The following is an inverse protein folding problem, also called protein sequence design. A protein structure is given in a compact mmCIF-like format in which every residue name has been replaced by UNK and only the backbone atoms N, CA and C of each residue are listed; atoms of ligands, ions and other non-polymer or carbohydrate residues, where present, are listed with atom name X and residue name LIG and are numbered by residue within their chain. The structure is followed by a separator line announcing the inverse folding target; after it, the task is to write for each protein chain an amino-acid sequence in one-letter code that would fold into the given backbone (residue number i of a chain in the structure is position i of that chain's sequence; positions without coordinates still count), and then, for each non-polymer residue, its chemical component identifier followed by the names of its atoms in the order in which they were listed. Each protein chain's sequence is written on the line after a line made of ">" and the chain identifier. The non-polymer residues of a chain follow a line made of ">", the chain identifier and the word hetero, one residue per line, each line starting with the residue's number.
data_IF_963176512090
#
_entry.id   IF_963176512090
#
_cell.length_a   1.000
_cell.length_b   1.000
_cell.length_c   1.000
_cell.angle_alpha   90.00
_cell.angle_beta   90.00
_cell.angle_gamma   90.00
#
_symmetry.space_group_name_H-M   'P 1'
#
loop_
_entity.id
_entity.type
_entity.pdbx_description
1 polymer ?
#
# COMPACT_ATOMS: atom_id res chain seq x y z
N UNK A 1 -4.90 -22.60 24.17
CA UNK A 1 -3.68 -21.52 23.83
C UNK A 1 -2.68 -22.15 23.64
N UNK A 2 -2.14 -22.38 22.06
CA UNK A 2 -0.73 -22.68 21.44
C UNK A 2 -0.13 -22.16 20.55
N UNK A 3 1.42 -21.95 20.90
CA UNK A 3 2.28 -21.04 20.67
C UNK A 3 2.98 -21.22 19.44
N UNK A 4 2.90 -20.03 18.41
CA UNK A 4 3.60 -20.47 17.52
C UNK A 4 4.75 -19.99 16.97
N UNK A 5 5.31 -18.80 17.60
CA UNK A 5 6.23 -18.52 17.60
C UNK A 5 7.00 -17.91 18.64
N UNK A 6 7.66 -18.47 19.33
CA UNK A 6 7.87 -18.21 20.88
C UNK A 6 8.51 -16.69 21.17
N UNK A 7 9.58 -16.16 20.61
CA UNK A 7 9.90 -15.20 20.38
C UNK A 7 10.35 -14.25 18.87
N UNK A 8 9.34 -12.98 19.48
CA UNK A 8 9.56 -11.80 18.34
C UNK A 8 10.04 -10.73 19.13
N UNK A 9 9.70 -9.28 18.46
CA UNK A 9 9.72 -8.18 18.69
C UNK A 9 8.71 -7.50 18.41
N UNK A 10 8.01 -6.58 18.93
CA UNK A 10 7.08 -5.58 19.25
C UNK A 10 7.02 -4.34 19.59
N UNK A 11 6.38 -3.33 19.18
CA UNK A 11 6.22 -1.89 20.19
C UNK A 11 5.45 -2.05 20.69
N UNK A 12 5.63 -1.76 21.74
CA UNK A 12 4.35 -1.03 23.38
C UNK A 12 3.80 -0.12 22.37
N UNK A 13 2.08 -0.81 23.04
CA UNK A 13 1.01 1.02 22.14
C UNK A 13 1.28 2.02 23.10
N UNK A 14 1.42 2.06 24.31
CA UNK A 14 1.46 2.93 25.31
C UNK A 14 2.62 4.02 24.76
N UNK A 15 4.51 3.05 25.28
CA UNK A 15 5.36 3.80 25.22
C UNK A 15 6.05 4.18 23.95
N UNK A 16 5.81 3.05 22.85
CA UNK A 16 6.74 3.01 21.59
C UNK A 16 8.09 2.33 21.61
N UNK A 17 7.91 1.96 22.71
CA UNK A 17 9.55 1.15 22.81
C UNK A 17 9.28 -0.10 22.21
N UNK A 18 10.78 -0.34 21.69
CA UNK A 18 10.54 -2.38 21.05
C UNK A 18 10.82 -2.91 22.23
N UNK A 19 9.80 -3.93 22.52
CA UNK A 19 9.15 -4.82 23.59
C UNK A 19 9.73 -6.43 23.37
N UNK A 20 9.78 -7.39 24.06
CA UNK A 20 9.50 -8.75 24.07
C UNK A 20 8.15 -9.18 23.39
N UNK A 21 8.31 -9.91 22.34
CA UNK A 21 6.68 -10.64 21.96
C UNK A 21 6.62 -11.95 21.72
N UNK A 22 5.53 -12.88 21.92
CA UNK A 22 5.26 -14.06 21.19
C UNK A 22 3.77 -14.05 20.37
N UNK A 23 3.75 -15.17 19.47
CA UNK A 23 3.12 -15.29 18.48
C UNK A 23 1.88 -16.75 19.38
N UNK A 24 0.57 -16.40 19.54
CA UNK A 24 0.05 -17.62 20.41
C UNK A 24 -0.86 -17.83 19.38
N UNK A 25 -2.01 -19.06 19.52
CA UNK A 25 -3.20 -19.13 18.98
C UNK A 25 -3.87 -19.45 19.90
N UNK A 26 -5.56 -18.99 20.05
CA UNK A 26 -6.65 -19.40 21.06
C UNK A 26 -7.47 -19.17 20.39
N UNK A 27 -8.53 -20.21 20.40
CA UNK A 27 -10.07 -20.08 20.14
C UNK A 27 -10.01 -19.66 18.28
N UNK A 28 -9.03 -20.25 17.74
CA UNK A 28 -9.20 -19.86 16.52
C UNK A 28 -8.48 -18.82 15.89
N UNK A 29 -8.23 -17.86 16.75
CA UNK A 29 -7.53 -16.66 16.37
C UNK A 29 -6.18 -16.61 16.82
N UNK A 30 -5.36 -15.60 15.89
CA UNK A 30 -3.69 -15.19 16.41
C UNK A 30 -3.82 -14.05 17.24
N UNK A 31 -2.80 -14.40 18.28
CA UNK A 31 -2.64 -13.30 19.07
C UNK A 31 -1.12 -12.93 18.88
N UNK A 32 -0.79 -11.90 18.94
CA UNK A 32 0.71 -11.36 19.44
C UNK A 32 -0.04 -10.57 21.30
N UNK A 33 0.76 -11.69 21.51
CA UNK A 33 1.32 -10.95 23.08
C UNK A 33 2.64 -10.70 23.57
N UNK A 34 2.37 -9.53 23.73
CA UNK A 34 3.85 -8.75 24.43
C UNK A 34 3.36 -8.35 25.70
N UNK A 35 5.01 -8.34 26.40
CA UNK A 35 5.15 -7.77 27.52
C UNK A 35 5.38 -6.32 27.61
N UNK A 36 5.58 -5.73 28.26
CA UNK A 36 6.24 -4.28 28.23
C UNK A 36 6.70 -3.83 30.07
N UNK A 37 7.59 -3.62 29.74
CA UNK A 37 8.20 -3.38 31.82
C UNK A 37 7.49 -2.36 32.22
N UNK A 38 6.67 -1.40 31.59
CA UNK A 38 6.29 -0.13 31.99
C UNK A 38 4.45 -0.43 31.86
N UNK A 39 4.06 -1.01 31.46
CA UNK A 39 2.71 -1.44 31.02
C UNK A 39 1.95 -2.57 31.06
N UNK A 40 2.66 -3.56 31.39
CA UNK A 40 2.29 -5.09 31.69
C UNK A 40 1.97 -5.80 30.73
N UNK A 41 1.24 -6.94 30.43
CA UNK A 41 0.77 -7.81 29.39
C UNK A 41 -0.07 -7.49 28.69
N UNK A 42 0.20 -7.23 27.18
CA UNK A 42 -0.79 -7.26 26.52
C UNK A 42 -1.36 -7.93 25.32
N UNK A 43 -2.20 -8.22 24.70
CA UNK A 43 -2.93 -9.11 23.44
C UNK A 43 -3.23 -8.61 22.61
N UNK A 44 -2.73 -8.38 21.47
CA UNK A 44 -3.63 -7.74 20.11
C UNK A 44 -3.90 -8.83 19.30
N UNK A 45 -5.02 -9.02 18.53
CA UNK A 45 -5.36 -10.23 17.01
C UNK A 45 -4.20 -9.31 16.26
N UNK A 46 -3.70 -10.98 15.62
CA UNK A 46 -2.86 -10.28 14.44
C UNK A 46 -4.08 -11.27 13.06
N UNK A 47 -4.83 -12.24 13.27
CA UNK A 47 -5.27 -12.89 12.45
C UNK A 47 -6.13 -13.80 13.00
N UNK A 48 -7.70 -13.71 12.18
CA UNK A 48 -8.64 -14.42 12.70
C UNK A 48 -8.99 -15.76 12.46
N UNK A 49 -8.19 -16.10 11.74
CA UNK A 49 -8.03 -17.45 11.07
C UNK A 49 -7.00 -18.28 10.85
N UNK A 50 -6.67 -18.58 12.17
CA UNK A 50 -5.22 -19.57 13.06
C UNK A 50 -4.71 -20.96 11.98
N UNK A 51 -5.49 -21.25 11.09
CA UNK A 51 -5.54 -22.69 9.81
C UNK A 51 -4.92 -21.85 9.20
N UNK A 52 -5.35 -20.57 8.64
CA UNK A 52 -4.63 -20.00 7.76
C UNK A 52 -3.87 -19.27 7.79
N UNK A 53 -3.22 -18.68 9.11
CA UNK A 53 -2.19 -18.23 9.50
C UNK A 53 -1.05 -19.10 9.83
N UNK A 54 -1.09 -20.24 9.98
CA UNK A 54 -0.08 -21.07 10.09
C UNK A 54 0.43 -21.62 8.52
N UNK A 55 -0.52 -21.53 7.50
CA UNK A 55 -0.61 -21.86 6.07
C UNK A 55 0.35 -21.17 5.32
N UNK A 56 0.66 -19.99 6.33
CA UNK A 56 1.12 -18.66 5.24
C UNK A 56 2.42 -18.36 6.21
N UNK A 57 2.65 -19.02 7.40
CA UNK A 57 3.99 -19.03 8.18
C UNK A 57 4.72 -19.86 7.66
N UNK A 58 4.09 -20.83 7.45
CA UNK A 58 5.00 -22.23 6.40
C UNK A 58 4.86 -21.74 5.11
N UNK A 59 4.76 -21.22 4.31
CA UNK A 59 5.41 -20.51 3.56
C UNK A 59 6.37 -18.91 2.98
N UNK A 60 6.14 -18.29 4.17
CA UNK A 60 6.83 -17.11 4.23
C UNK A 60 8.22 -17.37 4.46
N UNK A 61 8.74 -18.58 4.72
CA UNK A 61 10.07 -18.78 5.23
C UNK A 61 11.31 -18.43 3.84
N UNK A 62 10.90 -17.11 3.17
CA UNK A 62 11.84 -16.69 2.02
C UNK A 62 12.85 -15.70 3.18
N UNK A 63 13.58 -16.23 3.24
CA UNK A 63 14.97 -14.89 3.69
C UNK A 63 14.50 -13.12 3.58
N UNK A 64 14.68 -12.59 4.20
CA UNK A 64 14.72 -10.96 3.86
C UNK A 64 15.51 -10.47 2.63
N UNK A 65 14.94 -10.11 1.93
CA UNK A 65 15.94 -9.41 0.84
C UNK A 65 15.71 -8.24 0.76
N UNK A 66 17.01 -7.15 1.03
CA UNK A 66 16.61 -5.93 1.30
C UNK A 66 15.41 -5.47 0.63
N UNK A 67 14.52 -4.42 1.06
CA UNK A 67 13.40 -3.76 0.36
C UNK A 67 14.36 -2.79 -0.86
N UNK A 68 13.53 -3.24 -2.13
CA UNK A 68 14.02 -2.53 -3.53
C UNK A 68 13.34 -1.29 -3.45
N UNK A 69 12.67 -0.87 -2.90
CA UNK A 69 12.06 0.76 -2.86
C UNK A 69 12.21 1.43 -1.52
N UNK A 70 12.11 2.87 -1.89
CA UNK A 70 12.49 4.11 -1.03
C UNK A 70 11.69 4.66 -1.66
N UNK A 71 10.34 5.02 -0.06
CA UNK A 71 9.93 6.05 -0.21
C UNK A 71 9.87 7.34 0.35
N UNK A 72 10.20 8.21 -0.38
CA UNK A 72 10.96 9.50 0.20
C UNK A 72 9.44 10.37 0.75
N UNK A 73 9.47 11.05 1.81
CA UNK A 73 8.48 12.21 2.42
C UNK A 73 9.22 14.00 1.99
N UNK A 74 8.91 13.86 0.86
CA UNK A 74 9.52 15.44 0.09
C UNK A 74 9.05 16.31 1.32
N UNK A 75 7.71 16.03 1.25
CA UNK A 75 6.45 17.49 2.25
C UNK A 75 5.75 16.25 3.11
N UNK A 76 4.84 17.28 3.80
CA UNK A 76 3.68 16.72 4.48
C UNK A 76 2.83 17.80 4.17
N UNK A 77 2.90 18.87 3.68
CA UNK A 77 1.39 19.18 2.84
C UNK A 77 0.69 18.96 1.77
N UNK A 78 -0.49 18.91 2.03
CA UNK A 78 -1.36 18.20 0.86
C UNK A 78 -2.33 19.25 0.72
N UNK A 79 -2.97 18.95 -0.73
CA UNK A 79 -4.12 20.22 -1.21
C UNK A 79 -5.76 19.46 -0.61
N UNK A 80 -5.75 18.30 -0.33
CA UNK A 80 -7.15 18.35 0.59
C UNK A 80 -6.88 17.27 2.05
N UNK A 81 -7.77 17.31 2.32
CA UNK A 81 -7.72 16.96 3.76
C UNK A 81 -9.36 15.42 3.75
N UNK A 82 -8.28 14.15 3.19
CA UNK A 82 -8.99 12.86 3.32
C UNK A 82 -9.42 12.21 5.20
N UNK A 83 -10.44 11.96 5.20
CA UNK A 83 -11.33 11.60 6.35
C UNK A 83 -10.05 10.25 6.74
N UNK A 84 -9.25 9.57 5.70
CA UNK A 84 -8.47 8.07 6.00
C UNK A 84 -6.92 8.54 6.39
N UNK A 85 -6.91 9.61 6.40
CA UNK A 85 -5.29 10.29 6.22
C UNK A 85 -4.35 9.69 7.41
N UNK A 86 -3.98 8.78 6.61
CA UNK A 86 -2.66 8.52 7.45
C UNK A 86 -1.05 8.94 8.03
N UNK A 87 -1.01 10.15 7.14
CA UNK A 87 -0.27 11.19 7.32
C UNK A 87 -0.58 12.40 8.07
N UNK A 88 -0.63 12.54 9.57
CA UNK A 88 -1.73 13.78 10.03
C UNK A 88 -0.76 14.52 10.11
N UNK A 89 0.85 14.63 9.73
CA UNK A 89 1.27 16.42 10.27
C UNK A 89 1.18 16.84 8.62
N UNK A 90 1.22 18.33 8.94
CA UNK A 90 1.26 19.39 7.37
C UNK A 90 1.41 20.87 7.67
N UNK A 91 2.58 20.07 8.42
CA UNK A 91 3.67 21.72 8.50
C UNK A 91 4.67 21.89 7.47
N UNK A 92 4.35 22.93 6.95
CA UNK A 92 5.87 23.07 5.82
C UNK A 92 6.93 23.03 5.68
N UNK A 93 7.64 23.12 7.14
CA UNK A 93 8.65 23.51 7.66
C UNK A 93 9.51 21.81 7.39
N UNK A 94 8.15 21.09 7.62
CA UNK A 94 8.93 19.58 6.83
C UNK A 94 9.40 19.35 5.86
N UNK A 95 9.21 20.36 4.69
CA UNK A 95 9.70 20.26 3.48
C UNK A 95 11.20 20.10 3.15
N UNK A 96 11.40 18.68 2.37
CA UNK A 96 12.90 18.73 1.71
C UNK A 96 13.37 19.43 1.17
N UNK A 97 14.66 20.23 1.37
CA UNK A 97 15.82 20.91 -0.06
C UNK A 97 15.75 19.43 -1.32
N UNK A 98 16.37 20.12 -2.19
CA UNK A 98 16.94 19.27 -3.41
C UNK A 98 18.09 19.00 -3.08
N UNK A 99 18.43 19.43 -2.05
CA UNK A 99 20.25 18.92 -1.65
C UNK A 99 19.82 17.49 -0.70
N UNK A 100 19.10 17.90 0.52
CA UNK A 100 18.67 17.11 1.69
C UNK A 100 18.20 15.72 0.51
N UNK A 101 16.78 16.11 -0.29
CA UNK A 101 16.88 14.73 -0.97
C UNK A 101 17.88 14.17 -1.74
N UNK A 102 18.67 15.29 -2.97
CA UNK A 102 19.91 14.55 -3.34
C UNK A 102 20.67 14.19 -2.55
N UNK A 103 21.05 14.05 -1.29
CA UNK A 103 21.70 13.12 -0.08
C UNK A 103 21.25 12.08 0.12
N UNK A 104 19.72 11.98 0.48
CA UNK A 104 19.23 11.01 0.46
C UNK A 104 19.21 9.69 -1.32
N UNK A 105 18.94 10.60 -2.04
CA UNK A 105 19.51 9.42 -3.15
C UNK A 105 20.84 8.90 -3.24
N UNK A 106 22.04 9.37 -3.26
CA UNK A 106 23.26 9.24 -3.06
C UNK A 106 23.34 8.13 -2.42
N UNK A 107 22.63 7.88 -1.30
CA UNK A 107 23.07 6.62 -0.13
C UNK A 107 22.19 5.20 -0.41
N UNK A 108 21.20 5.67 -1.11
CA UNK A 108 20.27 4.55 -1.96
C UNK A 108 20.82 4.06 -2.91
N UNK A 109 20.94 2.54 -3.15
CA UNK A 109 21.62 1.63 -3.62
C UNK A 109 20.82 1.35 -4.79
N UNK A 110 19.25 1.19 -4.94
CA UNK A 110 18.16 0.86 -5.64
C UNK A 110 17.63 2.05 -6.66
N UNK A 111 17.54 1.47 -7.70
CA UNK A 111 16.88 2.58 -8.95
C UNK A 111 15.15 3.15 -8.74
N UNK A 112 14.45 2.27 -8.13
CA UNK A 112 13.38 3.18 -7.67
C UNK A 112 13.18 3.91 -6.49
N UNK A 113 12.39 4.75 -6.50
CA UNK A 113 12.32 5.98 -5.70
C UNK A 113 11.10 6.54 -6.01
N UNK A 114 10.24 6.47 -4.59
CA UNK A 114 8.70 6.49 -4.22
C UNK A 114 8.59 7.91 -3.79
N UNK A 115 8.23 9.37 -4.00
CA UNK A 115 7.77 9.97 -3.18
C UNK A 115 6.41 10.17 -3.05
N UNK A 116 6.35 10.34 -1.90
CA UNK A 116 5.14 10.07 -1.20
C UNK A 116 5.07 11.07 -0.18
N UNK A 117 4.39 11.27 1.50
CA UNK A 117 4.27 11.73 1.94
C UNK A 117 2.93 12.20 2.16
N UNK A 118 2.37 13.59 2.22
CA UNK A 118 1.42 14.39 2.06
C UNK A 118 0.29 14.58 0.80
N UNK A 119 0.74 15.23 0.07
CA UNK A 119 0.69 15.14 -1.42
C UNK A 119 2.07 15.87 -2.19
N UNK A 120 2.84 14.87 -3.01
CA UNK A 120 3.55 15.65 -3.55
C UNK A 120 3.62 16.69 -4.37
N UNK A 121 2.45 16.22 -5.69
CA UNK A 121 2.08 17.39 -6.49
C UNK A 121 2.02 18.72 -5.94
N UNK A 122 1.82 19.05 -4.41
CA UNK A 122 1.65 19.96 -3.79
C UNK A 122 3.12 20.67 -3.57
N UNK A 123 3.76 20.30 -4.22
CA UNK A 123 5.55 21.30 -3.88
C UNK A 123 5.52 21.62 -5.51
N UNK A 124 5.56 23.03 -5.19
CA UNK A 124 6.38 23.62 -6.74
C UNK A 124 7.55 22.99 -7.20
N UNK A 125 8.70 22.87 -6.17
CA UNK A 125 9.67 22.02 -6.96
C UNK A 125 9.59 20.25 -6.87
N UNK A 126 8.71 19.83 -7.24
CA UNK A 126 8.51 18.31 -7.65
C UNK A 126 8.73 18.02 -8.86
N UNK A 127 8.69 19.06 -9.86
CA UNK A 127 9.78 18.93 -11.57
C UNK A 127 11.14 18.91 -11.13
N UNK A 128 11.86 19.54 -10.34
CA UNK A 128 13.28 19.65 -10.31
C UNK A 128 14.02 18.63 -9.33
N UNK A 129 12.85 18.03 -8.37
CA UNK A 129 13.06 16.75 -7.75
C UNK A 129 13.15 15.77 -8.45
N UNK A 130 12.43 15.10 -9.43
CA UNK A 130 11.86 14.46 -9.85
C UNK A 130 13.36 14.40 -11.65
N UNK A 131 13.56 15.63 -11.88
CA UNK A 131 14.67 15.64 -13.12
C UNK A 131 16.17 15.31 -12.16
N UNK A 132 16.59 15.45 -10.89
CA UNK A 132 17.47 15.46 -9.76
C UNK A 132 17.31 13.59 -10.06
N UNK A 133 16.15 13.38 -9.42
CA UNK A 133 16.71 11.45 -9.62
C UNK A 133 17.24 10.82 -10.73
N UNK A 134 16.47 11.69 -11.71
CA UNK A 134 16.45 10.89 -13.01
C UNK A 134 18.28 10.97 -13.39
N UNK A 135 19.02 12.06 -13.28
CA UNK A 135 20.03 13.07 -13.23
C UNK A 135 21.71 11.66 -12.46
N UNK A 136 20.73 11.29 -11.35
CA UNK A 136 20.90 10.15 -10.77
C UNK A 136 21.17 9.06 -10.91
N UNK A 137 20.46 8.66 -12.35
CA UNK A 137 20.35 7.39 -12.47
C UNK A 137 19.00 6.78 -11.98
N UNK A 138 18.37 7.51 -11.51
CA UNK A 138 17.51 6.44 -11.10
C UNK A 138 15.76 6.81 -11.63
N UNK A 139 15.34 6.22 -11.02
CA UNK A 139 13.43 5.86 -11.43
C UNK A 139 12.58 6.56 -10.28
N UNK A 140 12.37 7.87 -10.81
CA UNK A 140 11.48 8.66 -9.86
C UNK A 140 10.14 8.21 -10.10
N UNK A 141 8.82 7.90 -9.13
CA UNK A 141 7.76 7.88 -9.21
C UNK A 141 7.34 8.41 -7.95
N UNK A 142 5.53 8.76 -8.02
CA UNK A 142 5.01 9.74 -7.14
C UNK A 142 3.57 8.80 -6.89
N UNK A 143 3.52 8.65 -5.27
CA UNK A 143 2.23 8.17 -5.10
C UNK A 143 1.28 10.15 -4.46
N UNK A 144 0.44 9.79 -5.14
CA UNK A 144 -0.51 11.20 -5.49
C UNK A 144 -2.01 11.05 -5.49
N UNK A 145 -2.80 11.60 -4.84
CA UNK A 145 -4.44 11.73 -5.03
C UNK A 145 -4.84 12.00 -6.06
N UNK A 146 -3.73 12.26 -7.33
CA UNK A 146 -4.66 13.00 -8.38
C UNK A 146 -4.59 14.06 -8.63
N UNK A 147 -5.25 14.75 -7.26
CA UNK A 147 -5.93 15.93 -8.03
C UNK A 147 -5.09 16.92 -9.25
N UNK A 148 -4.18 16.95 -9.16
CA UNK A 148 -3.28 17.97 -9.92
C UNK A 148 -2.87 17.25 -11.32
N UNK A 149 -2.94 16.68 -11.45
CA UNK A 149 -2.94 15.16 -12.39
C UNK A 149 -4.16 15.66 -13.51
N UNK A 150 -5.00 16.17 -12.82
CA UNK A 150 -6.33 16.40 -13.77
C UNK A 150 -5.74 17.63 -14.83
N UNK A 151 -4.76 17.92 -14.63
CA UNK A 151 -4.38 19.45 -15.77
C UNK A 151 -2.99 18.26 -16.47
N UNK A 152 -3.39 18.65 -17.95
CA UNK A 152 -2.65 17.91 -19.04
C UNK A 152 -1.18 18.17 -19.16
N UNK A 153 -1.19 19.92 -18.60
CA UNK A 153 -0.34 20.34 -19.04
C UNK A 153 0.93 20.24 -18.25
N UNK A 154 0.33 19.81 -16.72
CA UNK A 154 1.39 19.55 -15.73
C UNK A 154 1.72 17.95 -15.60
N UNK A 155 0.66 17.11 -16.06
CA UNK A 155 1.04 15.60 -16.50
C UNK A 155 2.34 15.90 -17.40
N UNK A 156 2.11 17.00 -18.64
CA UNK A 156 3.72 16.71 -19.70
C UNK A 156 4.76 17.43 -19.05
N UNK A 157 4.76 18.19 -18.36
CA UNK A 157 5.31 18.64 -17.45
C UNK A 157 6.42 17.70 -16.49
N UNK A 158 5.69 16.82 -15.64
CA UNK A 158 6.45 15.84 -14.73
C UNK A 158 7.02 14.84 -16.05
N UNK A 159 6.49 14.44 -17.07
CA UNK A 159 6.87 13.30 -18.00
C UNK A 159 8.38 14.00 -18.57
N UNK A 160 8.01 15.15 -18.97
CA UNK A 160 9.02 16.16 -19.40
C UNK A 160 10.60 15.89 -18.86
N UNK A 161 9.97 15.73 -17.63
CA UNK A 161 11.08 15.99 -16.23
C UNK A 161 11.71 14.46 -16.13
N UNK A 162 10.92 13.56 -16.59
CA UNK A 162 11.24 12.07 -16.76
C UNK A 162 10.38 11.51 -15.61
N UNK A 163 9.73 11.80 -15.26
CA UNK A 163 8.62 11.01 -13.98
C UNK A 163 8.67 9.28 -14.77
N UNK A 164 8.68 8.66 -13.75
CA UNK A 164 8.74 6.96 -14.74
C UNK A 164 7.56 6.71 -14.13
N UNK A 165 6.61 6.97 -12.99
CA UNK A 165 5.65 6.10 -13.47
C UNK A 165 4.26 6.77 -12.09
N UNK A 166 3.19 5.92 -11.58
CA UNK A 166 2.26 7.46 -10.56
C UNK A 166 1.62 5.91 -10.03
N UNK A 167 1.44 6.07 -8.70
CA UNK A 167 0.94 5.11 -7.89
C UNK A 167 -0.76 6.29 -7.65
N UNK A 168 -1.51 6.22 -8.22
CA UNK A 168 -3.04 7.07 -8.02
C UNK A 168 -3.71 6.33 -7.00
N UNK A 169 -4.23 6.94 -5.80
CA UNK A 169 -5.21 6.49 -5.09
C UNK A 169 -6.41 6.83 -5.67
N UNK A 170 -7.40 5.85 -5.16
CA UNK A 170 -8.94 5.70 -6.31
C UNK A 170 -9.57 4.66 -5.06
N UNK A 171 -10.17 5.15 -3.86
CA UNK A 171 -11.01 4.43 -2.84
C UNK A 171 -12.61 4.72 -3.03
N UNK A 172 -12.79 4.79 -4.37
CA UNK A 172 -14.25 4.77 -5.21
C UNK A 172 -14.10 5.00 -5.90
N UNK A 173 -15.72 5.10 -6.69
CA UNK A 173 -15.94 4.95 -8.22
C UNK A 173 -17.30 5.40 -8.19
N UNK A 174 -17.36 6.15 -6.54
CA UNK A 174 -19.30 6.93 -6.70
C UNK A 174 -18.55 7.81 -5.54
N UNK A 175 -19.19 9.16 -5.49
CA UNK A 175 -18.98 10.75 -4.79
C UNK A 175 -18.87 10.27 -3.84
N UNK A 176 -20.04 9.68 -3.25
CA UNK A 176 -20.48 9.57 -1.79
C UNK A 176 -19.80 8.72 -0.76
N UNK A 177 -18.67 7.73 -1.38
CA UNK A 177 -17.52 6.99 -0.86
C UNK A 177 -16.65 7.73 -0.65
N UNK A 178 -16.07 8.40 -2.38
CA UNK A 178 -15.34 9.60 -1.59
C UNK A 178 -15.48 10.58 -1.18
N UNK A 179 -16.50 11.29 -0.77
CA UNK A 179 -16.68 12.35 0.39
C UNK A 179 -16.28 11.51 2.05
N UNK A 180 -16.73 10.56 1.82
CA UNK A 180 -16.39 9.57 3.13
C UNK A 180 -15.31 9.06 3.57
N UNK A 181 -14.05 8.74 2.10
CA UNK A 181 -13.03 8.53 2.19
C UNK A 181 -12.37 10.05 2.33
N UNK A 182 -12.29 10.46 1.21
CA UNK A 182 -11.26 11.38 0.70
C UNK A 182 -11.18 13.08 1.48
N UNK A 183 -12.60 13.31 2.00
CA UNK A 183 -13.17 14.49 2.82
C UNK A 183 -14.10 15.16 1.46
N UNK A 184 -14.05 14.90 0.09
CA UNK A 184 -15.26 15.22 -1.04
C UNK A 184 -15.14 14.36 -2.30
N UNK A 185 -16.08 14.53 -2.89
CA UNK A 185 -16.00 14.18 -4.28
C UNK A 185 -14.99 14.51 -5.27
N UNK A 186 -14.02 13.83 -5.59
CA UNK A 186 -13.21 14.33 -6.64
C UNK A 186 -12.90 12.96 -7.61
N UNK A 187 -13.69 12.46 -8.08
CA UNK A 187 -14.00 11.28 -8.77
C UNK A 187 -13.65 11.89 -10.24
N UNK A 188 -14.40 13.03 -10.82
CA UNK A 188 -14.35 13.28 -12.38
C UNK A 188 -12.58 13.74 -12.42
N UNK A 189 -11.59 14.61 -11.48
CA UNK A 189 -10.42 14.83 -11.26
C UNK A 189 -9.36 13.50 -11.75
N UNK A 190 -10.12 12.49 -10.67
CA UNK A 190 -9.41 11.23 -10.79
C UNK A 190 -9.16 11.21 -11.75
N UNK A 191 -10.71 10.52 -12.85
CA UNK A 191 -10.83 9.97 -13.94
C UNK A 191 -10.20 10.78 -15.19
N UNK A 192 -10.45 12.34 -14.88
CA UNK A 192 -9.23 12.89 -16.01
C UNK A 192 -7.89 12.89 -15.62
N UNK A 193 -7.25 12.64 -14.36
CA UNK A 193 -5.77 12.74 -14.31
C UNK A 193 -5.51 11.36 -15.24
N UNK A 194 -6.10 9.93 -14.85
CA UNK A 194 -6.24 8.44 -15.93
C UNK A 194 -6.20 8.90 -16.63
N UNK A 195 -6.71 9.92 -17.75
CA UNK A 195 -7.29 9.46 -19.13
C UNK A 195 -5.62 10.32 -19.43
N UNK A 196 -4.87 11.67 -18.53
CA UNK A 196 -3.98 12.62 -18.89
C UNK A 196 -2.58 11.14 -18.55
N UNK A 197 -2.59 10.92 -18.04
CA UNK A 197 -1.57 9.27 -17.68
C UNK A 197 -1.60 8.75 -18.50
N UNK A 198 -2.67 7.85 -19.17
CA UNK A 198 -2.72 7.08 -20.35
C UNK A 198 -1.76 7.57 -21.73
N UNK A 199 -2.40 8.98 -21.79
CA UNK A 199 -1.30 9.59 -23.03
C UNK A 199 -0.09 10.11 -22.71
N UNK A 200 0.31 10.15 -21.67
CA UNK A 200 1.80 11.05 -21.51
C UNK A 200 2.95 10.01 -21.15
N UNK A 201 2.65 9.51 -20.27
CA UNK A 201 3.04 8.32 -18.98
C UNK A 201 3.12 7.54 -19.44
N UNK A 202 1.73 6.42 -19.85
CA UNK A 202 1.71 5.13 -19.84
C UNK A 202 1.57 4.13 -19.59
N UNK A 203 1.97 4.49 -18.13
CA UNK A 203 2.53 3.48 -17.17
C UNK A 203 1.67 3.75 -15.28
N UNK A 204 0.87 3.62 -14.95
CA UNK A 204 0.33 3.66 -13.50
C UNK A 204 -0.08 2.52 -13.05
N UNK A 205 -0.06 2.57 -11.63
CA UNK A 205 -0.28 1.64 -10.93
C UNK A 205 -2.00 2.14 -10.53
N UNK A 206 -3.00 1.92 -9.73
CA UNK A 206 -3.95 2.23 -8.89
C UNK A 206 -3.71 2.23 -7.52
N UNK A 207 -3.85 2.15 -6.65
CA UNK A 207 -3.62 2.12 -4.73
C UNK A 207 -5.09 2.59 -4.51
N UNK A 208 -6.08 1.48 -3.65
CA UNK A 208 -7.15 1.12 -3.00
C UNK A 208 -6.65 1.41 -1.60
N UNK A 209 -7.29 2.07 -1.00
CA UNK A 209 -7.10 2.20 0.84
C UNK A 209 -8.63 1.60 1.22
N UNK A 210 -8.31 0.92 2.00
CA UNK A 210 -9.69 -0.24 2.30
C UNK A 210 -9.65 0.44 3.81
N UNK A 211 -11.08 0.57 4.20
CA UNK A 211 -11.63 0.85 5.25
C UNK A 211 -12.96 0.27 5.75
N UNK A 212 -12.67 -0.38 6.78
CA UNK A 212 -13.94 -1.66 6.97
C UNK A 212 -15.10 -0.55 7.40
N UNK A 213 -16.29 -1.05 6.77
CA UNK A 213 -17.65 -0.40 6.71
C UNK A 213 -17.86 1.33 6.32
N UNK A 214 -16.65 1.45 5.54
CA UNK A 214 -16.92 2.60 4.38
C UNK A 214 -17.02 2.17 3.53
N UNK A 215 -15.74 1.70 2.43
CA UNK A 215 -15.63 1.00 0.91
C UNK A 215 -15.43 0.22 0.77
N UNK A 216 -15.54 -0.88 1.30
CA UNK A 216 -15.46 -2.08 1.08
C UNK A 216 -16.53 -2.85 -0.08
N UNK A 217 -17.64 -2.09 -0.24
CA UNK A 217 -18.35 -2.60 -1.32
C UNK A 217 -17.62 -2.05 -2.66
N UNK A 218 -16.30 -1.15 -2.28
CA UNK A 218 -16.15 -0.41 -3.63
C UNK A 218 -14.77 -1.40 -3.93
N UNK A 219 -14.44 -2.18 -3.45
CA UNK A 219 -12.91 -3.08 -3.35
C UNK A 219 -13.05 -3.54 -5.19
N UNK A 220 -14.14 -4.25 -5.25
CA UNK A 220 -14.23 -5.20 -6.56
C UNK A 220 -14.85 -4.11 -7.35
N UNK A 221 -15.61 -2.68 -7.41
CA UNK A 221 -15.54 -2.36 -8.68
C UNK A 221 -14.15 -1.23 -8.94
N UNK A 222 -13.42 -1.08 -7.90
CA UNK A 222 -11.94 -0.44 -8.34
C UNK A 222 -11.27 -1.67 -8.38
N UNK A 223 -11.02 -2.75 -8.72
CA UNK A 223 -10.64 -3.68 -8.76
C UNK A 223 -10.66 -3.97 -10.28
N UNK A 224 -11.94 -4.22 -10.75
CA UNK A 224 -12.59 -4.23 -12.40
C UNK A 224 -11.97 -3.23 -13.30
N UNK A 225 -12.43 -1.97 -12.61
CA UNK A 225 -11.74 -0.57 -12.92
C UNK A 225 -10.54 -1.11 -13.16
N UNK A 226 -9.48 -1.09 -12.57
CA UNK A 226 -7.96 -1.10 -13.03
C UNK A 226 -7.81 -2.01 -14.26
N UNK A 227 -8.50 -3.38 -14.05
CA UNK A 227 -7.74 -4.30 -15.31
C UNK A 227 -8.52 -3.66 -16.34
N UNK A 228 -9.38 -3.01 -16.64
CA UNK A 228 -10.15 -2.60 -17.84
C UNK A 228 -8.93 -1.33 -18.28
N UNK A 229 -8.06 -0.99 -17.25
CA UNK A 229 -7.01 0.15 -17.75
C UNK A 229 -5.80 -0.45 -18.19
N UNK A 230 -5.64 -1.90 -18.14
CA UNK A 230 -4.43 -2.35 -18.79
C UNK A 230 -4.57 -1.82 -20.29
N UNK A 231 -3.34 -1.76 -21.07
CA UNK A 231 -1.84 -2.11 -20.64
C UNK A 231 -1.33 -0.88 -19.46
N UNK A 232 -2.17 0.13 -19.43
CA UNK A 232 -1.70 0.61 -18.84
C UNK A 232 -1.20 1.27 -17.73
N UNK A 233 -2.69 0.95 -16.73
CA UNK A 233 -2.55 -0.20 -15.02
C UNK A 233 -1.61 -1.20 -15.19
N UNK A 234 -0.57 -0.82 -14.53
CA UNK A 234 0.12 -2.11 -14.43
C UNK A 234 0.21 -2.87 -13.17
N UNK A 235 -0.12 -1.95 -11.84
CA UNK A 235 -0.42 -2.64 -10.55
C UNK A 235 -1.56 -2.10 -9.93
N UNK A 236 -2.24 -3.32 -9.23
CA UNK A 236 -3.51 -2.70 -8.47
C UNK A 236 -2.88 -3.31 -6.94
N UNK A 237 -3.26 -1.88 -6.05
CA UNK A 237 -2.93 -2.09 -4.79
C UNK A 237 -3.97 -1.44 -3.84
N UNK A 238 -4.08 -2.97 -2.86
CA UNK A 238 -4.91 -2.62 -2.02
C UNK A 238 -4.24 -2.67 -0.45
N UNK A 239 -4.36 -1.91 0.39
CA UNK A 239 -4.15 -1.87 1.79
C UNK A 239 -5.06 -1.44 2.68
N UNK A 240 -5.37 -1.81 3.86
CA UNK A 240 -6.17 -1.44 5.29
C UNK A 240 -4.82 -1.58 5.85
N UNK A 241 -5.29 0.28 6.56
CA UNK A 241 -4.52 0.53 7.62
C UNK A 241 -5.03 1.56 8.66
N UNK A 242 -5.48 0.09 9.20
CA UNK A 242 -6.20 1.01 10.56
C UNK A 242 -5.54 1.15 11.92
N UNK A 243 -5.73 2.35 12.44
CA UNK A 243 -5.37 2.87 13.90
C UNK A 243 -4.11 3.60 13.60
N UNK A 244 -4.10 3.85 12.29
CA UNK A 244 -2.73 5.15 11.97
C UNK A 244 -3.30 6.37 11.76
N UNK A 245 -2.73 7.38 11.84
CA UNK A 245 -3.30 8.61 11.48
C UNK A 245 -4.90 9.30 11.75
N UNK A 246 -5.78 9.97 11.01
CA UNK A 246 -6.97 9.71 11.18
C UNK A 246 -7.39 8.66 11.04
N UNK A 247 -7.47 7.69 10.69
CA UNK A 247 -8.23 6.40 10.29
C UNK A 247 -7.94 5.53 11.48
N UNK A 248 -7.48 6.14 13.07
CA UNK A 248 -7.53 5.50 13.97
C UNK A 248 -9.04 4.43 14.55
N UNK A 249 -10.06 5.36 14.40
CA UNK A 249 -11.12 4.44 14.51
C UNK A 249 -11.53 3.38 13.58
N UNK A 250 -11.06 3.04 12.67
CA UNK A 250 -11.13 2.46 11.69
C UNK A 250 -10.65 0.72 12.37
N UNK A 251 -11.69 -0.07 11.68
CA UNK A 251 -11.89 -1.34 12.10
C UNK A 251 -10.65 -1.92 11.24
N UNK A 252 -10.01 -3.02 11.95
CA UNK A 252 -9.28 -3.60 11.12
C UNK A 252 -9.50 -4.44 10.36
N UNK A 253 -9.10 -5.00 8.77
CA UNK A 253 -9.25 -6.16 8.16
C UNK A 253 -7.90 -7.18 7.90
N UNK A 254 -8.53 -8.54 8.11
CA UNK A 254 -6.99 -9.29 8.37
C UNK A 254 -6.73 -9.60 6.78
N UNK A 255 -5.62 -9.96 6.80
CA UNK A 255 -5.42 -10.51 5.53
C UNK A 255 -5.97 -11.91 4.96
N UNK A 256 -6.94 -12.60 5.59
CA UNK A 256 -7.79 -13.80 5.36
C UNK A 256 -9.01 -12.84 4.72
N UNK A 257 -9.19 -11.90 5.52
CA UNK A 257 -10.41 -11.63 4.84
C UNK A 257 -10.18 -10.44 3.56
N UNK A 258 -8.83 -10.14 3.66
CA UNK A 258 -8.76 -9.21 2.18
C UNK A 258 -8.59 -9.98 0.79
N UNK A 259 -7.68 -11.78 1.63
CA UNK A 259 -8.10 -12.34 0.78
C UNK A 259 -9.32 -12.96 0.10
N UNK A 260 -10.45 -12.93 0.60
CA UNK A 260 -11.58 -13.24 0.12
C UNK A 260 -11.93 -12.09 -0.67
N UNK A 261 -12.15 -10.94 -0.36
CA UNK A 261 -12.43 -10.11 -1.27
C UNK A 261 -11.93 -9.97 -2.58
N UNK A 262 -10.59 -10.40 -2.84
CA UNK A 262 -9.47 -10.30 -3.71
C UNK A 262 -10.30 -11.41 -4.25
N UNK A 263 -10.28 -12.55 -3.83
CA UNK A 263 -10.55 -13.75 -4.30
C UNK A 263 -12.12 -13.83 -5.49
N UNK A 264 -13.55 -13.26 -4.41
CA UNK A 264 -14.04 -12.91 -4.95
C UNK A 264 -14.58 -11.84 -6.34
N UNK A 265 -13.65 -11.34 -5.87
CA UNK A 265 -13.34 -9.78 -7.07
C UNK A 265 -12.49 -10.35 -8.67
N UNK A 266 -11.91 -10.93 -8.36
CA UNK A 266 -11.22 -11.85 -9.47
C UNK A 266 -11.99 -13.81 -10.12
N UNK A 267 -13.30 -13.63 -9.24
CA UNK A 267 -13.71 -15.13 -9.56
C UNK A 267 -12.97 -16.39 -9.49
N UNK A 268 -12.29 -16.29 -8.11
CA UNK A 268 -11.24 -17.51 -7.71
C UNK A 268 -12.16 -17.63 -6.12
N UNK A 269 -11.07 -18.99 -5.90
CA UNK A 269 -11.34 -19.04 -4.20
C UNK A 269 -9.92 -18.57 -3.53
N UNK A 270 -10.11 -18.01 -1.98
CA UNK A 270 -8.86 -18.40 -1.44
C UNK A 270 -7.69 -19.28 -1.45
N UNK A 271 -8.40 -20.23 -1.32
CA UNK A 271 -7.30 -21.50 -1.45
C UNK A 271 -6.61 -21.70 -2.66
N UNK A 272 -7.06 -21.06 -3.64
CA UNK A 272 -6.23 -20.96 -4.97
C UNK A 272 -5.64 -19.89 -5.03
N UNK A 273 -5.44 -18.59 -4.28
CA UNK A 273 -4.82 -18.00 -4.27
C UNK A 273 -3.23 -18.27 -3.44
N UNK A 274 -4.04 -19.06 -2.30
CA UNK A 274 -3.01 -19.79 -1.53
C UNK A 274 -1.91 -21.05 -2.37
N UNK A 275 -2.71 -21.95 -3.23
CA UNK A 275 -2.17 -22.46 -3.85
C UNK A 275 -1.05 -21.87 -5.13
N UNK A 276 -0.87 -20.65 -5.02
CA UNK A 276 -0.12 -20.19 -6.31
C UNK A 276 1.11 -19.14 -5.01
N UNK A 277 0.76 -19.24 -4.38
CA UNK A 277 2.48 -19.20 -2.96
C UNK A 277 3.20 -20.44 -3.31
N UNK A 278 2.39 -21.48 -2.88
CA UNK A 278 3.25 -23.08 -3.09
C UNK A 278 3.49 -23.48 -4.36
N UNK A 279 3.09 -22.51 -4.85
CA UNK A 279 3.63 -22.99 -6.72
C UNK A 279 5.02 -21.85 -7.04
N UNK A 280 5.25 -20.82 -6.03
CA UNK A 280 6.19 -19.86 -6.44
C UNK A 280 5.59 -18.75 -7.35
N UNK A 281 4.28 -18.79 -7.42
CA UNK A 281 3.53 -18.07 -8.10
C UNK A 281 3.41 -16.12 -8.05
N UNK A 282 2.81 -16.41 -6.83
CA UNK A 282 2.65 -15.28 -5.68
C UNK A 282 3.53 -15.25 -4.51
N UNK A 283 3.66 -14.25 -3.76
CA UNK A 283 4.33 -14.10 -2.56
C UNK A 283 3.03 -13.98 -1.28
N UNK A 284 3.46 -14.42 -0.49
CA UNK A 284 2.39 -14.26 0.71
C UNK A 284 3.28 -14.36 2.11
N UNK A 285 3.28 -13.62 2.86
CA UNK A 285 3.41 -13.43 4.30
C UNK A 285 2.49 -12.59 5.33
N UNK A 286 2.64 -12.61 6.89
CA UNK A 286 1.57 -12.69 7.88
C UNK A 286 0.56 -11.42 7.49
N UNK A 287 0.92 -10.22 6.66
CA UNK A 287 1.08 -9.20 6.42
C UNK A 287 0.16 -8.37 4.97
N UNK A 288 0.76 -9.80 3.72
CA UNK A 288 0.33 -9.45 2.57
C UNK A 288 0.33 -10.41 1.94
N UNK A 289 -0.05 -10.20 0.25
CA UNK A 289 0.19 -11.26 -0.50
C UNK A 289 0.12 -10.44 -1.87
N UNK A 290 0.82 -11.24 -2.74
CA UNK A 290 1.05 -10.52 -3.93
C UNK A 290 1.43 -11.45 -5.24
N UNK A 291 0.75 -11.31 -6.33
CA UNK A 291 0.75 -11.70 -7.53
C UNK A 291 0.72 -10.98 -9.44
N UNK A 292 0.81 -11.80 -10.02
CA UNK A 292 -0.15 -11.24 -11.63
C UNK A 292 -0.90 -11.98 -11.75
N UNK A 293 -1.67 -10.89 -12.23
CA UNK A 293 -3.06 -11.19 -12.67
C UNK A 293 -3.25 -12.65 -13.19
N UNK A 294 -2.42 -12.69 -14.29
CA UNK A 294 -2.76 -13.57 -15.23
C UNK A 294 -2.51 -14.91 -14.24
N UNK A 295 -1.73 -15.77 -13.36
CA UNK A 295 -1.62 -16.10 -12.65
C UNK A 295 -2.80 -16.85 -11.74
N UNK A 296 -3.50 -16.13 -11.39
CA UNK A 296 -4.74 -16.35 -10.19
C UNK A 296 -5.62 -17.07 -11.05
N UNK A 297 -6.18 -17.43 -12.18
CA UNK A 297 -6.46 -17.99 -13.59
C UNK A 297 -7.96 -17.48 -13.19
N UNK A 298 -8.45 -16.32 -13.23
CA UNK A 298 -9.83 -15.74 -13.21
C UNK A 298 -10.18 -15.85 -14.84
N UNK A 299 -11.57 -15.98 -15.05
CA UNK A 299 -12.02 -15.54 -16.42
C UNK A 299 -12.15 -14.06 -16.54
N UNK A 300 -11.33 -14.10 -17.63
CA UNK A 300 -11.42 -12.68 -18.65
C UNK A 300 -12.83 -12.62 -19.29
N UNK A 301 -14.07 -13.23 -18.72
CA UNK A 301 -15.42 -12.94 -19.16
C UNK A 301 -16.03 -11.86 -18.64
N UNK A 302 -16.27 -10.70 -19.35
CA UNK A 302 -17.28 -9.44 -18.85
C UNK A 302 -16.06 -8.28 -18.72
N UNK A 303 -14.82 -8.44 -18.55
CA UNK A 303 -13.84 -7.43 -18.34
C UNK A 303 -13.85 -6.37 -19.28
N UNK A 304 -13.88 -6.53 -20.81
CA UNK A 304 -13.75 -6.09 -22.04
C UNK A 304 -15.07 -5.69 -22.55
N UNK A 305 -15.37 -4.63 -23.20
CA UNK A 305 -16.64 -3.97 -24.16
C UNK A 305 -16.27 -4.72 -25.64
N UNK A 306 -17.39 -5.16 -25.90
CA UNK A 306 -17.24 -6.53 -27.12
C UNK A 306 -16.73 -5.80 -28.19
N UNK A 307 -17.15 -4.49 -28.45
CA UNK A 307 -15.81 -4.36 -29.76
C UNK A 307 -14.17 -4.22 -29.69
N UNK A 308 -13.55 -4.27 -28.28
CA UNK A 308 -11.91 -4.57 -28.14
C UNK A 308 -12.71 -5.80 -28.10
N UNK A 309 -13.04 -6.91 -27.89
CA UNK A 309 -13.41 -8.23 -28.15
C UNK A 309 -13.28 -8.86 -29.89
N UNK A 310 -13.32 -7.84 -30.81
CA UNK A 310 -13.32 -8.19 -32.16
C UNK A 310 -11.92 -8.27 -32.69
N UNK A 311 -11.15 -6.98 -32.00
CA UNK A 311 -9.73 -6.25 -32.19
C UNK A 311 -8.58 -7.58 -31.08
N UNK A 312 -9.07 -8.89 -30.29
CA UNK A 312 -8.54 -9.11 -28.95
C UNK A 312 -8.43 -10.41 -29.56
N UNK A 313 -9.35 -10.97 -31.03
CA UNK A 313 -8.65 -12.50 -30.99
C UNK A 313 -7.65 -12.95 -30.86
N UNK A 314 -6.60 -12.36 -31.83
CA UNK A 314 -4.97 -12.47 -31.39
C UNK A 314 -3.97 -12.00 -30.11
N UNK A 315 -5.25 -11.13 -29.13
CA UNK A 315 -4.18 -10.70 -28.04
C UNK A 315 -5.03 -11.46 -26.72
N UNK A 316 -6.47 -12.45 -27.05
CA UNK A 316 -6.96 -13.50 -26.48
C UNK A 316 -6.14 -14.61 -25.35
N UNK A 317 -5.30 -14.55 -26.20
CA UNK A 317 -4.23 -15.68 -25.11
C UNK A 317 -3.76 -15.01 -24.26
N UNK A 318 -3.37 -13.47 -23.76
CA UNK A 318 -2.88 -13.02 -22.81
C UNK A 318 -3.26 -12.53 -21.96
N UNK A 319 -3.91 -12.71 -20.55
CA UNK A 319 -4.46 -12.49 -19.40
C UNK A 319 -3.43 -11.11 -19.09
N UNK A 320 -4.25 -10.32 -18.63
CA UNK A 320 -3.60 -8.64 -18.40
C UNK A 320 -2.48 -9.12 -17.01
N UNK A 321 -0.87 -8.95 -17.73
CA UNK A 321 0.09 -8.74 -16.90
C UNK A 321 -0.34 -7.62 -15.87
N UNK A 322 -0.57 -7.49 -15.02
CA UNK A 322 -0.99 -6.55 -13.92
C UNK A 322 -0.44 -7.46 -12.58
N UNK A 323 0.38 -6.87 -11.93
CA UNK A 323 0.77 -7.07 -10.48
C UNK A 323 -0.86 -6.85 -9.35
N UNK A 324 -1.03 -7.79 -8.88
CA UNK A 324 -2.10 -7.48 -7.75
C UNK A 324 -1.63 -7.43 -6.47
N UNK A 325 -1.85 -6.52 -5.43
CA UNK A 325 -1.25 -6.44 -4.12
C UNK A 325 -2.12 -6.31 -3.18
N UNK A 326 -2.30 -7.31 -2.04
CA UNK A 326 -2.94 -6.55 -1.27
C UNK A 326 -2.27 -6.54 0.68
N UNK A 327 -2.54 -5.87 0.99
CA UNK A 327 -1.98 -5.88 2.39
C UNK A 327 -3.14 -5.33 3.51
N UNK A 328 -2.69 -6.14 4.53
CA UNK A 328 -3.22 -5.69 5.80
C UNK A 328 -2.38 -5.75 6.67
N UNK A 329 -2.30 -4.18 7.13
CA UNK A 329 -1.23 -3.96 7.67
C UNK A 329 -1.21 -3.70 9.31
N UNK A 330 -0.42 -4.32 10.34
CA UNK A 330 -0.64 -4.72 11.30
C UNK A 330 -1.26 -3.21 12.39
N UNK A 331 -1.63 -3.54 13.46
CA UNK A 331 -1.62 -2.72 14.34
C UNK A 331 -0.97 -1.97 15.01
N UNK A 332 -0.86 -0.70 15.49
CA UNK A 332 -0.17 -0.32 16.50
C UNK A 332 0.17 -0.94 17.79
N UNK A 333 -1.13 -1.83 17.84
CA UNK A 333 -0.84 -2.57 19.23
C UNK A 333 -0.31 -4.10 18.41
N UNK A 334 -0.31 -4.35 17.51
CA UNK A 334 -0.28 -6.49 16.97
C UNK A 334 0.78 -6.15 15.98
N UNK A 335 2.26 -5.21 15.71
CA UNK A 335 3.07 -5.16 15.27
C UNK A 335 4.04 -6.20 15.54
N UNK A 336 4.17 -7.32 14.82
CA UNK A 336 5.39 -8.31 14.70
C UNK A 336 6.75 -7.49 13.73
N UNK A 337 7.76 -6.89 14.61
CA UNK A 337 8.89 -6.37 14.27
C UNK A 337 9.44 -7.19 13.01
N UNK A 338 9.96 -8.45 13.18
CA UNK A 338 10.94 -9.31 12.74
C UNK A 338 9.82 -9.40 11.45
N UNK A 339 8.85 -10.13 11.87
CA UNK A 339 7.62 -10.33 10.09
C UNK A 339 7.33 -9.09 9.14
N UNK A 340 7.43 -7.46 9.85
CA UNK A 340 7.31 -6.37 9.65
C UNK A 340 8.27 -6.26 8.56
N UNK A 341 9.82 -6.73 9.21
CA UNK A 341 11.25 -6.71 8.16
C UNK A 341 11.26 -7.16 7.24
N UNK A 342 10.80 -8.49 7.70
CA UNK A 342 10.68 -9.29 6.38
C UNK A 342 9.65 -9.63 5.47
N UNK A 343 8.34 -9.03 5.74
CA UNK A 343 7.57 -8.52 4.95
C UNK A 343 7.66 -6.91 3.50
N UNK A 344 8.59 -6.34 4.38
CA UNK A 344 9.20 -5.06 3.82
C UNK A 344 9.36 -4.56 2.48
N UNK A 345 8.70 -4.53 1.74
CA UNK A 345 9.08 -4.06 0.68
C UNK A 345 9.36 -2.49 0.35
N UNK A 346 9.51 -1.93 0.94
CA UNK A 346 9.75 -0.49 1.08
C UNK A 346 10.15 0.43 2.23
N UNK A 347 11.09 0.82 1.93
CA UNK A 347 12.08 1.35 3.40
C UNK A 347 11.39 3.20 2.92
N UNK A 348 11.49 3.91 4.34
CA UNK A 348 10.93 5.40 4.35
C UNK A 348 12.32 5.88 4.73
N UNK A 349 12.33 7.67 4.50
CA UNK A 349 13.17 8.73 4.98
C UNK A 349 12.17 10.01 4.88
N UNK A 350 12.14 10.46 5.73
CA UNK A 350 11.87 12.33 5.62
C UNK A 350 12.63 12.63 6.42
N UNK A 351 12.60 14.14 6.49
CA UNK A 351 13.68 15.40 7.20
C UNK A 351 14.15 15.26 8.70
N UNK A 352 13.42 14.14 9.11
CA UNK A 352 13.23 14.26 10.67
C UNK A 352 13.78 12.97 11.25
N UNK A 353 13.37 11.78 10.48
CA UNK A 353 13.52 10.59 10.36
C UNK A 353 14.50 9.84 9.39
N UNK A 354 15.09 8.77 10.24
CA UNK A 354 16.40 7.91 9.64
C UNK A 354 15.68 7.05 8.34
N UNK A 355 16.16 6.39 7.40
CA UNK A 355 15.50 5.03 6.63
C UNK A 355 15.22 3.84 7.61
N UNK A 356 14.01 3.47 7.63
CA UNK A 356 13.39 2.95 8.69
C UNK A 356 11.87 2.28 7.70
N UNK A 357 11.84 0.80 7.80
CA UNK A 357 10.76 0.41 7.31
C UNK A 357 9.50 0.81 7.10
N UNK A 358 8.73 1.13 6.08
CA UNK A 358 7.73 2.31 6.20
C UNK A 358 6.12 1.65 7.41
N UNK A 359 6.52 0.51 7.47
CA UNK A 359 5.06 0.12 9.12
C UNK A 359 6.14 1.10 10.22
N UNK A 360 7.18 1.08 10.08
CA UNK A 360 7.63 1.31 11.10
C UNK A 360 7.59 2.40 11.47
N UNK A 361 7.94 3.31 10.88
CA UNK A 361 8.07 4.59 10.59
C UNK A 361 6.53 5.31 10.85
N UNK A 362 5.21 4.53 10.14
CA UNK A 362 4.13 4.59 10.31
C UNK A 362 3.72 4.24 11.49
N UNK A 363 4.03 3.70 12.44
CA UNK A 363 3.29 2.99 13.77
C UNK A 363 4.32 3.93 14.65
N UNK A 364 5.63 4.28 14.70
CA UNK A 364 6.40 5.26 15.51
C UNK A 364 5.59 6.33 15.40
N UNK A 365 5.99 7.27 14.48
CA UNK A 365 5.33 8.53 14.15
C UNK A 365 4.08 9.02 13.80
N UNK A 366 3.61 8.41 13.45
CA UNK A 366 2.03 8.35 12.90
C UNK A 366 0.55 7.63 13.48
N UNK A 367 1.30 6.38 14.30
CA UNK A 367 0.09 6.08 14.85
C UNK A 367 -0.39 6.70 15.98
N UNK A 368 -1.42 6.51 16.21
CA UNK A 368 -2.42 7.46 17.21
C UNK A 368 -2.30 6.89 18.46
N UNK A 369 -1.98 7.59 19.78
CA UNK A 369 -1.69 6.88 20.92
C UNK A 369 -3.34 6.81 21.18
N UNK A 370 -3.11 5.17 21.88
CA UNK A 370 -4.46 4.66 22.52
C UNK A 370 -4.53 5.28 24.05
N UNK A 371 -5.58 6.61 23.86
CA UNK A 371 -5.82 6.94 25.28
C UNK A 371 -6.55 5.81 26.45
N UNK A 372 -6.02 5.05 26.63
CA UNK A 372 -6.80 4.22 27.45
C UNK A 372 -7.91 4.27 28.37
N UNK A 373 -8.88 4.13 27.69
CA UNK A 373 -10.48 3.62 27.83
C UNK A 373 -10.71 2.64 29.01
#
# INVERSE_FOLDING_TARGET
>A
MKVLKEKTQSLCPVCRETISARVVADDGNVLLEHQCPRHGVRRAPVERDAEFFAAVMTRSRNKPSPPPYLTVFPTYRCNINCNICYVPRRDPAMDMSLEEVGAVLDRWPHPDVFFAGGEPTAMENLPQIIALTRAKGKRPYIVTNGIRLAEPRYVAELARNGLHGVSLSLNALDGKTLEATDGRDYLDAKLQAITNLKRRLRRFAICFSLVRGVNEAEFGKVFRFALRQYPFARSFHAECLPGIGRSINGKRMFLSEMLDLLANSAGVTRSRLLALAAQGKATVGPYGFAADYRDLGAPVTGLLPAAVMAVTKAIRSRRPDMRVRVIAGPLTDSVDLEETWSATTTMVVSKENPVMPLWEYLIRYHGGRHESA
#
